data_IF_295950544118
#
_entry.id   IF_295950544118
#
_cell.length_a   1.000
_cell.length_b   1.000
_cell.length_c   1.000
_cell.angle_alpha   90.00
_cell.angle_beta   90.00
_cell.angle_gamma   90.00
#
_symmetry.space_group_name_H-M   'P 1'
#
loop_
_entity.id
_entity.type
_entity.pdbx_description
1 polymer ?
#
# COMPACT_ATOMS: atom_id res chain seq x y z
N UNK A 1 4.61 -29.31 -48.18
CA UNK A 1 4.88 -29.66 -46.98
C UNK A 1 4.91 -28.55 -46.27
N UNK A 2 4.60 -28.09 -45.61
CA UNK A 2 4.79 -26.88 -44.58
C UNK A 2 6.00 -26.97 -43.06
N UNK A 3 7.12 -26.62 -43.03
CA UNK A 3 7.97 -26.55 -42.46
C UNK A 3 7.77 -25.39 -41.38
N UNK A 4 6.99 -26.22 -40.06
CA UNK A 4 6.78 -25.82 -38.80
C UNK A 4 8.16 -25.69 -38.28
N UNK A 5 8.49 -24.17 -37.81
CA UNK A 5 9.85 -23.66 -36.94
C UNK A 5 9.01 -24.05 -35.64
N UNK A 6 10.28 -24.75 -35.28
CA UNK A 6 10.08 -24.84 -33.43
C UNK A 6 10.94 -23.57 -32.66
N UNK A 7 10.47 -22.81 -31.66
CA UNK A 7 10.40 -22.11 -30.98
C UNK A 7 12.03 -22.48 -30.08
N UNK A 8 12.90 -21.46 -29.60
CA UNK A 8 13.59 -21.84 -28.53
C UNK A 8 13.11 -21.91 -27.11
N UNK A 9 13.60 -23.30 -26.89
CA UNK A 9 13.55 -23.66 -25.26
C UNK A 9 14.47 -22.64 -24.17
N UNK A 10 13.36 -22.30 -23.42
CA UNK A 10 13.65 -21.28 -22.35
C UNK A 10 14.81 -22.10 -21.39
N UNK A 11 15.57 -22.81 -21.69
CA UNK A 11 16.34 -23.49 -20.24
C UNK A 11 16.96 -22.08 -19.20
N UNK A 12 16.69 -21.79 -18.03
CA UNK A 12 17.22 -21.47 -16.93
C UNK A 12 16.47 -20.98 -15.74
N UNK A 13 15.25 -21.40 -16.25
CA UNK A 13 14.40 -21.16 -14.69
C UNK A 13 14.20 -22.92 -13.55
N UNK A 14 15.36 -22.01 -12.94
CA UNK A 14 15.06 -22.89 -11.83
C UNK A 14 13.29 -23.79 -11.14
N UNK A 15 12.80 -24.64 -11.26
CA UNK A 15 11.25 -24.64 -11.15
C UNK A 15 11.55 -24.39 -8.94
N UNK A 16 11.73 -23.26 -8.80
CA UNK A 16 11.46 -22.90 -6.78
C UNK A 16 10.25 -24.18 -6.88
N UNK A 17 10.72 -24.71 -5.60
CA UNK A 17 9.39 -25.79 -5.11
C UNK A 17 8.62 -25.28 -4.78
N UNK A 18 7.58 -26.07 -5.10
CA UNK A 18 6.26 -25.89 -4.66
C UNK A 18 5.82 -25.45 -2.88
N UNK A 19 5.50 -24.50 -2.65
CA UNK A 19 5.08 -24.28 -1.42
C UNK A 19 5.15 -25.03 -0.12
N UNK A 20 6.29 -25.02 0.48
CA UNK A 20 6.40 -25.37 2.01
C UNK A 20 5.31 -24.68 2.46
N UNK A 21 5.01 -25.76 4.00
CA UNK A 21 4.18 -24.77 4.43
C UNK A 21 4.13 -23.50 5.06
N UNK A 22 3.11 -22.71 4.90
CA UNK A 22 2.66 -21.19 5.45
C UNK A 22 3.26 -20.57 6.77
N UNK A 23 3.41 -22.06 7.86
CA UNK A 23 3.76 -22.61 8.87
C UNK A 23 5.61 -22.99 9.04
N UNK A 24 6.27 -22.89 8.61
CA UNK A 24 7.42 -22.71 8.65
C UNK A 24 7.76 -22.15 9.77
N UNK A 25 8.77 -22.79 10.94
CA UNK A 25 9.17 -21.95 11.56
C UNK A 25 10.23 -20.98 11.56
N UNK A 26 10.04 -20.09 11.57
CA UNK A 26 11.15 -18.66 11.28
C UNK A 26 11.96 -18.69 12.56
N UNK A 27 13.42 -18.51 12.30
CA UNK A 27 14.52 -18.42 13.05
C UNK A 27 13.61 -16.93 14.02
N UNK A 28 14.51 -17.17 15.22
CA UNK A 28 13.96 -15.97 16.48
C UNK A 28 14.48 -14.89 15.31
N UNK A 29 15.21 -14.75 14.68
CA UNK A 29 16.39 -13.30 14.41
C UNK A 29 14.72 -12.84 13.28
N UNK A 30 14.40 -13.51 12.53
CA UNK A 30 13.27 -13.57 11.10
C UNK A 30 11.97 -13.38 12.05
N UNK A 31 11.61 -13.91 12.90
CA UNK A 31 10.56 -14.15 13.63
C UNK A 31 10.19 -12.16 14.38
N UNK A 32 11.68 -11.86 15.18
CA UNK A 32 11.95 -10.21 15.31
C UNK A 32 11.33 -9.51 14.64
N UNK A 33 12.14 -9.21 13.19
CA UNK A 33 12.12 -8.77 11.73
C UNK A 33 10.57 -8.47 11.25
N UNK A 34 9.70 -10.09 11.54
CA UNK A 34 8.34 -10.18 10.69
C UNK A 34 7.74 -8.73 11.25
N UNK A 35 7.94 -9.26 13.19
CA UNK A 35 7.39 -8.50 14.10
C UNK A 35 7.20 -6.87 14.08
N UNK A 36 8.43 -6.85 14.17
CA UNK A 36 8.83 -5.06 13.52
C UNK A 36 8.25 -4.77 12.55
N UNK A 37 8.20 -5.49 11.09
CA UNK A 37 7.61 -4.70 9.98
C UNK A 37 6.45 -4.99 10.02
N UNK A 38 5.14 -5.82 10.64
CA UNK A 38 3.98 -6.05 10.78
C UNK A 38 3.49 -4.82 11.74
N UNK A 39 4.77 -4.15 12.84
CA UNK A 39 3.62 -3.15 13.54
C UNK A 39 4.38 -1.67 12.37
N UNK A 40 4.20 -1.66 11.12
CA UNK A 40 4.40 -0.62 10.64
C UNK A 40 3.30 -0.67 10.29
N UNK A 41 2.80 1.14 10.04
CA UNK A 41 1.53 1.33 9.12
C UNK A 41 1.06 0.64 7.99
N UNK A 42 -0.04 0.32 7.40
CA UNK A 42 -0.66 -0.69 6.25
C UNK A 42 0.14 -0.69 5.26
N UNK A 43 0.23 0.94 5.02
CA UNK A 43 0.95 1.18 3.97
C UNK A 43 2.82 0.85 3.40
N UNK A 44 3.53 0.77 4.47
CA UNK A 44 4.73 0.60 4.85
C UNK A 44 5.09 -1.01 5.00
N UNK A 45 4.09 -1.46 5.44
CA UNK A 45 3.84 -3.02 5.23
C UNK A 45 3.69 -4.07 3.93
N UNK A 46 2.85 -2.70 2.85
CA UNK A 46 2.91 -2.86 1.38
C UNK A 46 3.92 -2.71 0.62
N UNK A 47 4.71 -1.81 1.50
CA UNK A 47 6.00 -1.60 0.24
C UNK A 47 7.19 -2.46 0.70
N UNK A 48 7.15 -3.14 1.82
CA UNK A 48 8.04 -4.27 2.48
C UNK A 48 7.86 -5.58 1.37
N UNK A 49 6.29 -5.80 1.37
CA UNK A 49 6.04 -6.77 0.57
C UNK A 49 6.48 -6.69 -1.20
N UNK A 50 6.24 -5.48 -1.64
CA UNK A 50 6.43 -4.78 -2.90
C UNK A 50 7.84 -5.21 -3.50
N UNK A 51 8.46 -4.55 -2.29
CA UNK A 51 10.00 -4.22 -2.36
C UNK A 51 10.40 -6.12 -2.31
N UNK A 52 10.03 -7.20 -1.90
CA UNK A 52 10.60 -8.44 -1.85
C UNK A 52 10.13 -9.43 -2.53
N UNK A 53 9.03 -8.80 -3.65
CA UNK A 53 8.52 -9.89 -4.77
C UNK A 53 8.20 -8.71 -6.12
N UNK A 54 8.77 -8.02 -6.22
CA UNK A 54 8.35 -7.09 -7.55
C UNK A 54 8.50 -7.23 -8.51
N UNK A 55 9.39 -8.62 -8.66
CA UNK A 55 9.82 -9.22 -10.16
C UNK A 55 8.44 -10.27 -10.02
N UNK A 56 7.00 -10.75 -9.28
CA UNK A 56 6.34 -11.04 -9.38
C UNK A 56 5.15 -10.40 -9.09
N UNK A 57 5.08 -9.68 -8.06
CA UNK A 57 3.82 -9.06 -7.95
C UNK A 57 3.59 -7.46 -8.89
N UNK A 58 4.77 -6.95 -9.62
CA UNK A 58 4.60 -5.86 -9.87
C UNK A 58 3.26 -5.67 -10.94
N UNK A 59 2.92 -6.56 -11.48
CA UNK A 59 1.44 -6.20 -12.62
C UNK A 59 0.49 -6.33 -11.54
N UNK A 60 0.55 -6.96 -10.16
CA UNK A 60 -0.58 -6.64 -9.56
C UNK A 60 -0.87 -5.06 -8.16
N UNK A 61 0.49 -4.54 -8.15
CA UNK A 61 0.39 -3.54 -7.57
C UNK A 61 -0.35 -2.09 -7.13
N UNK A 62 -0.98 -2.41 -8.34
CA UNK A 62 -2.56 -1.41 -8.64
C UNK A 62 -3.33 -2.08 -7.77
N UNK A 63 -3.83 -2.83 -7.97
CA UNK A 63 -5.24 -3.84 -7.08
C UNK A 63 -4.30 -3.42 -5.69
N UNK A 64 -2.96 -4.10 -5.49
CA UNK A 64 -2.66 -3.75 -3.62
C UNK A 64 -2.76 -1.67 -3.28
N UNK A 65 -2.28 -1.31 -4.25
CA UNK A 65 -2.97 -0.16 -3.69
C UNK A 65 -3.76 0.38 -4.20
N UNK A 66 -4.81 0.14 -4.99
CA UNK A 66 -6.08 1.14 -4.78
C UNK A 66 -7.06 -0.05 -4.31
N UNK A 67 -7.10 -0.63 -4.18
CA UNK A 67 -8.13 -1.71 -3.55
C UNK A 67 -7.56 -2.37 -1.96
N UNK A 68 -6.70 -3.25 -2.51
CA UNK A 68 -6.45 -3.51 -1.14
C UNK A 68 -5.64 -2.78 0.13
N UNK A 69 -4.87 -1.77 0.19
CA UNK A 69 -4.89 -1.14 0.90
C UNK A 69 -5.73 0.32 1.36
N UNK A 70 -6.75 0.94 0.40
CA UNK A 70 -7.83 1.53 0.67
C UNK A 70 -8.75 0.48 1.47
N UNK A 71 -9.37 -0.57 1.01
CA UNK A 71 -10.49 -1.78 1.84
C UNK A 71 -9.58 -1.95 3.52
N UNK A 72 -8.64 -2.29 4.10
CA UNK A 72 -7.86 -2.41 5.02
C UNK A 72 -7.68 -1.31 6.00
N UNK A 73 -7.74 -0.06 5.45
CA UNK A 73 -7.64 1.47 6.08
C UNK A 73 -9.52 1.96 6.31
N UNK A 74 -10.24 1.31 5.33
CA UNK A 74 -11.77 1.91 6.02
C UNK A 74 -12.21 0.52 6.79
N UNK A 75 -11.43 -0.44 7.22
CA UNK A 75 -11.94 -1.69 8.35
C UNK A 75 -11.18 -1.03 9.04
N UNK A 76 -10.09 -0.37 9.64
CA UNK A 76 -9.90 -0.29 10.55
C UNK A 76 -10.18 1.07 10.96
N UNK A 77 -10.68 2.25 10.08
CA UNK A 77 -10.96 3.20 10.05
C UNK A 77 -12.72 2.62 10.82
N UNK A 78 -13.70 1.94 10.23
CA UNK A 78 -14.73 1.59 11.31
C UNK A 78 -14.80 0.69 12.10
N UNK A 79 -13.22 0.00 12.54
CA UNK A 79 -13.20 -0.38 14.11
C UNK A 79 -13.10 0.90 15.17
N UNK A 80 -12.64 2.13 14.34
CA UNK A 80 -12.09 3.07 15.08
C UNK A 80 -13.15 3.94 15.81
N UNK A 81 -13.98 3.69 14.32
CA UNK A 81 -14.97 4.99 14.74
C UNK A 81 -14.83 6.03 14.29
N UNK A 82 -13.50 6.01 13.08
CA UNK A 82 -13.29 7.53 12.44
C UNK A 82 -14.15 7.42 10.67
N UNK A 83 -14.71 8.45 10.73
CA UNK A 83 -15.77 8.38 9.55
C UNK A 83 -14.86 9.65 8.53
N UNK A 84 -13.70 10.34 8.69
CA UNK A 84 -12.99 11.01 8.22
C UNK A 84 -11.86 10.60 7.95
N UNK A 85 -11.40 10.42 6.25
CA UNK A 85 -9.86 9.94 6.05
C UNK A 85 -8.79 11.24 6.49
N UNK A 86 -8.72 12.58 6.94
CA UNK A 86 -7.88 13.06 7.10
C UNK A 86 -7.78 13.28 8.69
N UNK A 87 -8.89 12.52 9.47
CA UNK A 87 -8.38 12.03 10.75
C UNK A 87 -8.01 10.82 11.06
N UNK A 88 -7.48 9.93 10.19
CA UNK A 88 -7.17 9.05 10.28
C UNK A 88 -5.99 8.80 10.18
N UNK A 89 -5.02 8.10 11.75
CA UNK A 89 -4.00 7.87 11.98
C UNK A 89 -3.88 6.41 11.85
N UNK A 90 -3.03 5.46 10.21
CA UNK A 90 -3.09 4.65 9.62
C UNK A 90 -2.65 3.75 10.90
N UNK A 91 -3.64 2.70 10.74
CA UNK A 91 -3.07 1.06 11.49
C UNK A 91 -2.13 0.37 11.65
N UNK A 92 -1.86 -0.89 11.96
CA UNK A 92 -0.84 -1.36 11.58
C UNK A 92 -1.61 -2.88 11.52
N UNK A 93 -2.44 -3.11 12.32
CA UNK A 93 -2.97 -4.74 12.66
C UNK A 93 -4.39 -4.51 12.42
N UNK A 94 -5.53 -5.71 12.61
CA UNK A 94 -6.84 -5.78 12.59
C UNK A 94 -7.03 -6.75 13.30
N UNK A 95 -8.17 -7.03 14.81
CA UNK A 95 -8.46 -8.27 15.39
C UNK A 95 -9.42 -9.11 13.87
N UNK A 96 -9.23 -10.14 14.48
CA UNK A 96 -9.54 -11.50 13.66
C UNK A 96 -11.40 -10.63 13.01
N UNK A 97 -12.32 -10.18 13.73
CA UNK A 97 -13.84 -10.02 13.56
C UNK A 97 -13.61 -9.03 12.92
N UNK A 98 -12.93 -7.41 12.53
CA UNK A 98 -12.67 -6.79 11.81
C UNK A 98 -11.69 -7.23 10.60
N UNK A 99 -10.73 -8.19 10.74
CA UNK A 99 -10.11 -8.96 9.36
C UNK A 99 -11.14 -9.52 8.84
N UNK A 100 -12.46 -10.08 8.70
CA UNK A 100 -13.15 -10.95 8.09
C UNK A 100 -13.89 -9.96 7.55
N UNK A 101 -14.68 -8.41 8.00
CA UNK A 101 -15.17 -7.27 7.62
C UNK A 101 -14.30 -7.30 6.68
N UNK A 102 -12.75 -6.73 7.01
CA UNK A 102 -12.30 -6.83 5.60
C UNK A 102 -11.96 -7.51 4.10
N UNK A 103 -11.93 -8.83 4.51
CA UNK A 103 -12.26 -9.67 3.67
C UNK A 103 -13.56 -9.40 2.71
N UNK A 104 -14.63 -9.70 3.40
CA UNK A 104 -16.15 -9.18 3.12
C UNK A 104 -16.12 -8.23 2.02
N UNK A 105 -15.72 -7.33 2.07
CA UNK A 105 -15.96 -5.60 1.82
C UNK A 105 -14.66 -5.96 0.09
N UNK A 106 -13.72 -6.41 0.40
CA UNK A 106 -12.68 -7.01 -0.52
C UNK A 106 -13.71 -7.94 -1.69
N UNK A 107 -14.29 -9.41 -0.88
CA UNK A 107 -15.19 -9.70 -2.05
C UNK A 107 -16.41 -9.09 -2.60
N UNK A 108 -16.84 -8.03 -1.83
CA UNK A 108 -18.01 -7.25 -2.14
C UNK A 108 -17.20 -6.17 -3.50
N UNK A 109 -16.48 -5.79 -3.28
CA UNK A 109 -15.86 -4.90 -4.41
C UNK A 109 -15.72 -5.93 -5.44
N UNK A 110 -15.11 -7.03 -5.45
CA UNK A 110 -14.49 -7.58 -6.41
C UNK A 110 -16.06 -8.03 -7.15
N UNK A 111 -17.16 -8.17 -7.10
CA UNK A 111 -18.23 -8.89 -7.06
C UNK A 111 -19.03 -7.76 -7.96
N UNK A 112 -18.57 -6.98 -7.51
CA UNK A 112 -19.27 -5.45 -8.28
C UNK A 112 -19.20 -5.31 -9.81
N UNK A 113 -20.57 -5.26 -10.59
CA UNK A 113 -20.38 -5.12 -12.13
C UNK A 113 -19.41 -4.05 -12.68
N UNK A 114 -19.54 -3.23 -11.65
CA UNK A 114 -18.76 -2.04 -12.10
C UNK A 114 -17.15 -1.81 -11.70
N UNK A 115 -16.75 -2.87 -11.30
CA UNK A 115 -15.38 -3.27 -10.81
C UNK A 115 -14.85 -4.27 -11.97
N UNK A 116 -15.71 -5.30 -12.68
CA UNK A 116 -15.24 -6.43 -13.41
C UNK A 116 -14.38 -7.08 -14.28
N UNK A 117 -13.72 -5.63 -14.39
CA UNK A 117 -12.45 -5.68 -15.01
C UNK A 117 -11.22 -5.20 -14.16
N UNK A 118 -11.58 -5.30 -12.79
CA UNK A 118 -10.42 -5.82 -11.80
C UNK A 118 -9.64 -7.16 -11.60
N UNK A 119 -10.92 -7.95 -11.80
CA UNK A 119 -10.96 -9.60 -11.47
C UNK A 119 -10.33 -10.40 -13.23
N UNK A 120 -10.26 -9.49 -14.46
CA UNK A 120 -10.00 -9.79 -15.26
C UNK A 120 -8.26 -9.38 -15.62
N UNK A 121 -7.93 -8.03 -14.71
CA UNK A 121 -6.56 -7.03 -14.97
C UNK A 121 -5.59 -7.55 -14.07
N UNK A 122 -6.39 -8.06 -12.90
CA UNK A 122 -5.68 -8.65 -11.78
C UNK A 122 -6.05 -9.84 -10.93
N UNK A 123 -5.57 -10.96 -11.62
CA UNK A 123 -6.51 -12.42 -11.90
C UNK A 123 -5.87 -12.86 -9.91
N UNK A 124 -4.74 -12.65 -9.79
CA UNK A 124 -4.20 -12.96 -8.82
C UNK A 124 -4.37 -12.75 -7.04
N UNK A 125 -4.65 -11.01 -7.37
CA UNK A 125 -5.16 -10.52 -6.10
C UNK A 125 -7.08 -10.45 -6.26
N UNK A 126 -7.60 -11.26 -6.98
CA UNK A 126 -8.98 -11.97 -6.16
C UNK A 126 -8.98 -12.99 -4.91
N UNK A 127 -9.55 -12.17 -4.38
CA UNK A 127 -9.41 -13.20 -2.61
C UNK A 127 -10.82 -14.28 -3.28
N UNK A 128 -10.38 -15.12 -2.50
CA UNK A 128 -11.15 -16.96 -2.87
C UNK A 128 -12.13 -16.28 -1.94
N UNK A 129 -13.61 -17.45 -2.81
CA UNK A 129 -14.49 -16.75 -2.07
C UNK A 129 -14.58 -18.24 -0.77
N UNK A 130 -14.97 -18.09 0.52
CA UNK A 130 -14.83 -18.45 1.43
C UNK A 130 -16.24 -18.38 2.03
N UNK A 131 -16.65 -19.45 2.84
CA UNK A 131 -17.39 -19.24 4.17
C UNK A 131 -16.94 -18.10 5.17
N UNK A 132 -17.79 -17.16 5.87
CA UNK A 132 -16.93 -17.24 7.10
C UNK A 132 -16.79 -17.88 7.85
N UNK A 133 -17.00 -18.86 8.37
CA UNK A 133 -16.53 -20.18 8.82
C UNK A 133 -15.10 -20.34 8.54
N UNK A 134 -15.47 -20.79 7.14
CA UNK A 134 -14.10 -21.20 6.79
C UNK A 134 -12.86 -19.79 7.07
N UNK A 135 -13.21 -18.83 6.29
CA UNK A 135 -12.46 -17.84 6.61
C UNK A 135 -11.56 -17.51 7.95
N UNK A 136 -12.49 -17.49 9.09
CA UNK A 136 -12.24 -17.69 10.27
C UNK A 136 -11.05 -18.26 11.02
N UNK A 137 -11.46 -19.73 10.42
CA UNK A 137 -10.33 -20.56 10.20
C UNK A 137 -9.46 -20.51 9.57
N UNK A 138 -9.17 -20.05 8.53
CA UNK A 138 -8.39 -19.98 7.56
C UNK A 138 -6.72 -18.58 8.40
N UNK A 139 -7.78 -17.41 8.72
CA UNK A 139 -7.20 -16.22 9.54
C UNK A 139 -6.54 -17.10 10.77
N UNK A 140 -7.04 -17.50 11.60
CA UNK A 140 -6.43 -18.12 12.60
C UNK A 140 -5.24 -19.57 12.42
N UNK A 141 -5.41 -19.86 11.82
CA UNK A 141 -4.20 -20.86 11.29
C UNK A 141 -3.46 -21.31 9.91
N UNK A 142 -3.69 -19.93 9.14
CA UNK A 142 -2.51 -20.01 7.86
C UNK A 142 -2.31 -18.21 7.35
N UNK A 143 -2.94 -17.64 8.70
CA UNK A 143 -2.58 -16.14 8.29
C UNK A 143 -1.64 -15.25 8.92
N UNK A 144 -2.41 -15.30 10.65
CA UNK A 144 -1.51 -14.74 11.91
C UNK A 144 -0.30 -15.87 11.95
N UNK A 145 1.00 -15.17 11.68
CA UNK A 145 2.18 -15.95 11.81
C UNK A 145 3.17 -16.11 12.72
N UNK A 146 2.60 -14.83 13.70
CA UNK A 146 3.10 -14.74 15.15
C UNK A 146 2.26 -14.94 16.25
N UNK A 147 1.15 -15.69 15.46
CA UNK A 147 0.33 -16.20 16.77
C UNK A 147 -0.36 -15.02 17.80
N UNK A 148 -0.56 -13.94 17.28
CA UNK A 148 -0.73 -13.01 18.40
C UNK A 148 -2.41 -12.28 18.11
N UNK A 149 -3.20 -13.55 17.39
CA UNK A 149 -4.55 -13.11 17.64
C UNK A 149 -5.20 -11.84 16.25
N UNK A 150 -3.97 -11.34 15.59
CA UNK A 150 -4.63 -9.97 14.76
C UNK A 150 -3.86 -10.40 13.54
N UNK A 151 -4.24 -9.75 12.85
CA UNK A 151 -3.71 -9.78 11.28
C UNK A 151 -3.12 -8.83 10.58
N UNK A 152 -2.18 -8.39 10.31
CA UNK A 152 -1.28 -7.19 9.46
C UNK A 152 -1.68 -7.42 8.18
N UNK A 153 -1.52 -6.24 7.20
CA UNK A 153 -1.83 -6.27 5.94
C UNK A 153 -0.66 -7.04 4.99
N UNK A 154 0.70 -7.00 6.20
CA UNK A 154 1.84 -8.12 5.67
C UNK A 154 1.42 -9.30 5.66
N UNK A 155 0.80 -10.01 6.42
CA UNK A 155 0.04 -11.40 6.19
C UNK A 155 -1.00 -11.55 5.35
N UNK A 156 -2.24 -10.55 5.47
CA UNK A 156 -2.62 -10.59 4.19
C UNK A 156 -1.93 -10.94 3.10
N UNK A 157 -1.02 -10.05 2.08
CA UNK A 157 -0.76 -9.76 0.80
C UNK A 157 0.13 -11.49 0.89
N UNK A 158 1.12 -11.93 2.32
CA UNK A 158 1.70 -13.09 2.13
C UNK A 158 0.93 -14.26 1.95
N UNK A 159 -0.70 -14.64 2.29
CA UNK A 159 -1.60 -14.97 2.15
C UNK A 159 -2.23 -15.26 1.03
N UNK A 160 -2.71 -14.10 0.85
CA UNK A 160 -3.06 -13.85 -1.10
C UNK A 160 -1.82 -14.54 -1.71
N UNK A 161 -0.87 -13.80 -1.73
CA UNK A 161 0.27 -14.60 -2.84
C UNK A 161 1.29 -15.83 -2.53
N UNK A 162 0.67 -16.75 -1.86
CA UNK A 162 1.33 -17.99 -1.44
C UNK A 162 1.56 -18.71 -2.21
N UNK A 163 1.27 -18.44 -3.66
CA UNK A 163 1.57 -19.95 -4.77
C UNK A 163 3.64 -19.18 -4.25
N UNK A 164 3.61 -17.74 -4.11
CA UNK A 164 5.14 -17.34 -4.16
C UNK A 164 5.70 -16.87 -3.17
N UNK A 165 4.44 -16.21 -2.75
CA UNK A 165 5.25 -15.93 -1.11
C UNK A 165 4.94 -16.60 -0.25
N UNK A 166 5.62 -16.56 0.60
CA UNK A 166 5.96 -17.44 2.47
C UNK A 166 6.77 -15.88 3.29
N UNK A 167 6.37 -16.18 4.74
CA UNK A 167 6.74 -15.72 5.87
C UNK A 167 8.50 -16.00 5.64
N UNK A 168 9.04 -17.34 5.47
CA UNK A 168 10.29 -17.00 5.43
C UNK A 168 11.56 -16.64 4.75
N UNK A 169 10.51 -16.94 3.56
CA UNK A 169 11.14 -16.27 2.20
C UNK A 169 11.70 -14.98 1.88
N UNK A 170 9.61 -14.25 2.42
CA UNK A 170 10.03 -12.85 2.68
C UNK A 170 10.99 -12.30 3.56
N UNK A 171 11.61 -12.89 4.87
CA UNK A 171 12.40 -12.30 6.07
C UNK A 171 13.55 -12.61 5.38
N UNK A 172 14.30 -13.49 4.61
CA UNK A 172 15.62 -13.78 3.66
C UNK A 172 15.55 -12.61 2.88
N UNK A 173 14.58 -11.96 2.06
CA UNK A 173 15.03 -11.45 0.87
C UNK A 173 14.83 -9.75 1.60
N UNK A 174 14.26 -9.70 2.75
CA UNK A 174 13.99 -8.06 3.25
C UNK A 174 15.24 -7.79 4.20
N UNK A 175 15.54 -8.62 5.15
CA UNK A 175 15.97 -8.47 6.37
C UNK A 175 17.96 -7.71 5.69
N UNK A 176 18.43 -7.82 4.33
CA UNK A 176 19.50 -7.82 4.15
C UNK A 176 19.34 -6.03 3.25
N UNK A 177 18.05 -5.56 3.36
CA UNK A 177 17.84 -4.52 2.85
C UNK A 177 17.96 -3.33 3.00
N UNK A 178 18.84 -2.71 3.62
CA UNK A 178 18.43 -1.15 4.23
C UNK A 178 17.81 -0.20 3.13
N UNK A 179 16.82 0.65 4.03
CA UNK A 179 16.15 1.74 2.96
C UNK A 179 17.35 3.06 2.77
N UNK A 180 17.32 3.37 1.59
CA UNK A 180 18.23 4.12 1.06
C UNK A 180 18.14 5.25 1.57
N UNK A 181 19.18 6.61 1.68
CA UNK A 181 18.68 7.71 2.27
C UNK A 181 17.40 8.89 1.01
N UNK A 182 18.17 8.18 -0.13
CA UNK A 182 16.83 9.27 -0.92
C UNK A 182 15.47 8.79 -0.60
N UNK A 183 15.36 7.45 -0.39
CA UNK A 183 14.31 6.29 0.00
C UNK A 183 13.40 7.57 1.04
N UNK A 184 14.09 7.13 1.99
CA UNK A 184 13.36 7.70 3.60
C UNK A 184 13.47 9.02 3.77
N UNK A 185 14.24 10.18 2.44
CA UNK A 185 13.49 11.45 2.43
C UNK A 185 12.86 11.37 1.95
N UNK A 186 12.23 11.16 0.63
CA UNK A 186 11.20 10.96 -0.47
C UNK A 186 10.44 9.99 0.82
N UNK A 187 10.22 9.26 1.61
CA UNK A 187 9.05 8.94 2.20
C UNK A 187 8.69 10.47 3.15
N UNK A 188 9.98 10.55 3.95
CA UNK A 188 9.44 11.63 4.84
C UNK A 188 9.18 12.99 4.42
N UNK A 189 9.14 13.34 3.31
CA UNK A 189 8.48 14.28 2.26
C UNK A 189 7.20 14.00 2.00
N UNK A 190 6.74 12.97 1.45
CA UNK A 190 5.42 12.31 1.52
C UNK A 190 4.63 12.69 2.81
N UNK A 191 5.29 12.23 4.05
CA UNK A 191 4.83 12.15 5.22
C UNK A 191 4.28 13.46 5.62
N UNK A 192 4.86 14.56 5.15
CA UNK A 192 4.67 16.29 5.16
C UNK A 192 3.79 16.84 4.50
N UNK A 193 3.63 16.13 3.15
CA UNK A 193 2.73 16.19 2.59
C UNK A 193 1.20 15.74 3.61
N UNK A 194 1.12 14.21 3.49
CA UNK A 194 -0.12 13.96 4.88
C UNK A 194 -0.08 15.09 5.85
N UNK A 195 0.75 15.46 6.53
CA UNK A 195 0.57 16.52 7.41
C UNK A 195 -0.49 17.56 7.00
N UNK A 196 -0.04 18.28 5.77
CA UNK A 196 -0.31 19.81 5.14
C UNK A 196 -1.97 19.50 4.76
N UNK A 197 -1.95 17.93 4.30
CA UNK A 197 -3.12 17.50 4.10
C UNK A 197 -4.48 17.33 4.90
N UNK A 198 -4.11 16.98 5.98
CA UNK A 198 -4.61 17.18 7.68
C UNK A 198 -5.01 18.67 8.05
N UNK A 199 -4.09 19.41 8.09
CA UNK A 199 -4.06 20.38 8.82
C UNK A 199 -5.62 21.74 7.65
N UNK A 200 -5.23 21.07 5.64
CA UNK A 200 -5.66 21.85 5.19
C UNK A 200 -7.64 21.29 5.05
N UNK A 201 -7.42 20.02 5.25
CA UNK A 201 -9.13 19.51 5.53
C UNK A 201 -9.97 19.53 7.07
N UNK A 202 -8.77 20.10 8.10
CA UNK A 202 -9.45 20.40 8.83
C UNK A 202 -10.17 21.97 9.33
N UNK A 203 -9.58 22.44 8.55
CA UNK A 203 -9.29 23.99 8.43
C UNK A 203 -10.98 23.90 7.78
N UNK A 204 -11.13 23.36 6.45
CA UNK A 204 -12.28 22.69 5.45
C UNK A 204 -13.15 22.17 6.36
N UNK A 205 -12.97 21.67 6.87
CA UNK A 205 -14.49 20.74 8.03
C UNK A 205 -14.85 21.97 8.91
N UNK A 206 -13.89 23.02 9.48
CA UNK A 206 -13.89 23.51 10.41
C UNK A 206 -15.10 24.95 9.79
N UNK A 207 -14.78 25.10 8.54
CA UNK A 207 -15.51 26.01 8.29
C UNK A 207 -16.40 25.88 7.38
N UNK A 208 -16.84 24.66 7.12
CA UNK A 208 -18.10 24.12 6.57
C UNK A 208 -19.22 24.13 7.75
N UNK A 209 -18.52 23.89 8.93
CA UNK A 209 -19.56 23.93 9.82
C UNK A 209 -20.05 24.81 10.46
N UNK A 210 -19.11 26.35 10.19
CA UNK A 210 -19.32 27.62 10.86
C UNK A 210 -20.24 28.26 9.57
N UNK A 211 -20.44 27.94 8.33
CA UNK A 211 -20.78 28.31 7.30
C UNK A 211 -22.32 27.78 7.42
N UNK A 212 -22.93 26.78 8.10
CA UNK A 212 -23.86 26.67 8.46
C UNK A 212 -25.07 27.62 9.64
N UNK A 213 -23.95 27.71 10.08
CA UNK A 213 -24.51 29.10 11.37
C UNK A 213 -25.17 30.50 10.75
N UNK A 214 -26.58 30.68 10.97
CA UNK A 214 -26.91 31.74 10.35
C UNK A 214 -26.40 33.14 11.00
N UNK A 215 -26.05 34.33 10.21
CA UNK A 215 -25.83 35.93 10.60
C UNK A 215 -24.47 36.26 9.83
N UNK A 216 -23.71 36.89 10.40
CA UNK A 216 -22.40 37.28 9.81
C UNK A 216 -21.05 36.02 10.06
N UNK A 217 -21.36 35.71 11.33
CA UNK A 217 -20.16 34.58 11.34
C UNK A 217 -19.98 33.67 10.33
N UNK A 218 -21.30 33.07 9.80
CA UNK A 218 -21.57 32.17 8.33
C UNK A 218 -21.43 32.71 7.45
N UNK A 219 -21.44 33.97 7.02
CA UNK A 219 -21.44 34.60 5.68
C UNK A 219 -19.55 34.83 5.81
N UNK A 220 -19.19 35.16 7.16
CA UNK A 220 -18.10 35.10 7.15
C UNK A 220 -16.94 33.96 6.76
N UNK A 221 -17.54 32.50 7.55
CA UNK A 221 -17.06 31.15 7.12
C UNK A 221 -17.21 30.92 5.50
N UNK A 222 -18.51 31.19 5.06
CA UNK A 222 -19.04 30.85 3.62
C UNK A 222 -17.45 31.91 2.39
N UNK A 223 -17.39 33.09 3.23
CA UNK A 223 -16.47 33.51 2.00
C UNK A 223 -14.62 33.13 2.91
N UNK A 224 -14.83 32.47 3.83
CA UNK A 224 -13.37 32.10 4.06
C UNK A 224 -12.88 30.59 3.49
N UNK A 225 -14.35 30.11 3.30
CA UNK A 225 -14.08 28.88 2.88
C UNK A 225 -14.16 28.87 0.97
N UNK A 226 -15.21 29.80 0.68
CA UNK A 226 -14.30 30.27 -0.52
C UNK A 226 -13.00 30.85 -1.53
N UNK A 227 -12.54 31.32 -0.32
CA UNK A 227 -11.11 31.85 -0.56
C UNK A 227 -9.98 30.71 0.00
N UNK A 228 -10.11 29.38 0.29
CA UNK A 228 -9.48 28.82 0.99
C UNK A 228 -8.05 28.09 0.29
N UNK A 229 -8.56 27.54 -1.14
CA UNK A 229 -7.41 27.83 -2.04
C UNK A 229 -6.70 28.44 -2.84
N UNK A 230 -6.98 29.51 -2.11
CA UNK A 230 -6.21 31.28 -2.21
C UNK A 230 -5.08 31.40 -0.70
N UNK A 231 -5.24 30.30 -0.13
CA UNK A 231 -5.43 30.91 1.55
C UNK A 231 -3.55 30.41 1.95
N UNK A 232 -2.79 30.81 2.76
CA UNK A 232 -1.58 29.85 3.57
C UNK A 232 -1.34 28.67 3.37
N UNK A 233 -2.30 28.07 3.85
CA UNK A 233 -2.65 26.04 3.92
C UNK A 233 -2.56 25.51 2.73
N UNK A 234 -3.11 26.11 1.82
CA UNK A 234 -3.15 25.95 0.56
C UNK A 234 -1.56 26.02 -0.37
N UNK A 235 -1.08 27.13 0.33
CA UNK A 235 0.33 27.27 -0.29
C UNK A 235 1.28 26.31 0.10
N UNK A 236 0.98 26.40 1.31
CA UNK A 236 2.19 25.54 2.48
C UNK A 236 2.04 24.06 1.79
N UNK A 237 0.71 23.28 1.22
CA UNK A 237 0.39 22.07 0.63
C UNK A 237 1.05 21.90 -0.81
N UNK A 238 1.19 23.08 -1.99
CA UNK A 238 1.35 23.48 -2.82
C UNK A 238 2.88 23.42 -2.56
N UNK A 239 3.79 23.79 -1.61
CA UNK A 239 5.04 23.68 -1.20
C UNK A 239 4.97 22.44 -1.04
N UNK A 240 4.84 21.44 -0.35
CA UNK A 240 4.83 20.37 -0.26
C UNK A 240 4.88 19.41 -1.49
N UNK A 241 3.99 19.73 -2.00
CA UNK A 241 3.75 18.59 -2.99
C UNK A 241 5.11 19.17 -4.07
N UNK A 242 5.27 19.93 -4.10
CA UNK A 242 6.21 20.66 -5.10
C UNK A 242 7.78 19.93 -4.43
N UNK A 243 8.11 19.69 -3.13
CA UNK A 243 8.96 19.05 -2.14
C UNK A 243 9.29 17.90 -2.74
N UNK A 244 8.34 17.34 -2.03
CA UNK A 244 7.81 15.54 -2.39
C UNK A 244 7.97 15.41 -3.71
N UNK A 245 7.32 15.68 -4.45
CA UNK A 245 8.10 15.89 -5.89
C UNK A 245 9.44 15.88 -6.78
N UNK A 246 10.00 16.53 -6.02
CA UNK A 246 11.90 16.75 -6.50
C UNK A 246 11.94 15.52 -5.47
N UNK A 247 11.88 15.23 -4.64
CA UNK A 247 12.72 14.25 -3.31
C UNK A 247 12.37 12.56 -4.25
N UNK A 248 10.50 12.32 -4.58
CA UNK A 248 10.27 11.01 -5.43
C UNK A 248 11.11 11.34 -6.62
N UNK A 249 11.07 12.21 -7.67
CA UNK A 249 12.03 12.45 -8.46
C UNK A 249 13.83 11.92 -8.29
N UNK A 250 14.39 12.25 -7.28
CA UNK A 250 15.51 11.96 -6.89
C UNK A 250 15.97 10.79 -6.90
N UNK A 251 14.92 9.79 -6.06
CA UNK A 251 14.77 8.71 -5.47
C UNK A 251 14.91 7.66 -6.88
N UNK A 252 13.64 7.96 -7.49
CA UNK A 252 13.39 7.38 -8.93
C UNK A 252 14.53 7.43 -9.73
N UNK A 253 15.17 8.43 -10.03
CA UNK A 253 16.20 8.64 -10.59
C UNK A 253 17.49 7.65 -10.81
N UNK A 254 17.79 7.29 -9.08
CA UNK A 254 18.73 6.66 -8.29
C UNK A 254 18.55 5.11 -8.53
N UNK A 255 16.60 4.86 -8.21
CA UNK A 255 17.28 3.44 -7.77
C UNK A 255 15.67 3.53 -8.66
N UNK A 256 14.85 4.07 -9.07
CA UNK A 256 13.20 3.46 -10.21
C UNK A 256 14.07 3.08 -11.65
N UNK A 257 15.23 2.88 -12.09
CA UNK A 257 15.52 2.47 -13.60
C UNK A 257 16.33 1.39 -13.79
N UNK A 258 16.31 0.75 -15.08
CA UNK A 258 16.84 -0.47 -15.47
C UNK A 258 18.33 -0.23 -15.95
N UNK A 259 18.76 1.54 -15.14
CA UNK A 259 20.29 1.73 -15.31
C UNK A 259 21.20 1.12 -13.91
N UNK A 260 20.45 0.81 -13.19
CA UNK A 260 20.99 0.01 -12.42
C UNK A 260 20.86 -1.59 -12.54
N UNK A 261 20.81 -1.63 -13.97
CA UNK A 261 21.11 -3.16 -14.27
C UNK A 261 22.88 -3.58 -14.35
N UNK A 262 23.30 -2.90 -14.21
CA UNK A 262 25.20 -2.90 -14.76
C UNK A 262 25.73 -3.26 -13.43
N UNK A 263 25.60 -4.28 -12.74
CA UNK A 263 26.42 -4.88 -11.82
C UNK A 263 26.20 -6.54 -11.96
N UNK A 264 26.24 -7.24 -12.98
CA UNK A 264 26.20 -8.96 -12.85
C UNK A 264 27.13 -9.11 -11.62
N UNK A 265 26.57 -9.36 -10.17
CA UNK A 265 26.96 -10.05 -9.29
C UNK A 265 26.58 -10.29 -7.79
N UNK A 266 25.27 -10.00 -8.03
CA UNK A 266 24.93 -9.83 -6.85
C UNK A 266 22.80 -9.96 -7.14
N UNK A 267 22.27 -11.59 -7.08
CA UNK A 267 20.97 -11.60 -7.23
C UNK A 267 20.72 -11.75 -6.19
N UNK A 268 20.72 -11.04 -4.82
CA UNK A 268 20.66 -10.90 -3.39
C UNK A 268 19.88 -9.68 -2.99
N UNK A 269 20.10 -8.34 -3.32
CA UNK A 269 19.70 -7.58 -3.11
C UNK A 269 18.46 -7.07 -3.84
N UNK A 270 17.90 -6.85 -2.39
CA UNK A 270 16.72 -6.45 -2.51
C UNK A 270 15.92 -5.18 -3.59
N UNK A 271 14.69 -5.39 -4.19
CA UNK A 271 14.54 -4.22 -5.13
C UNK A 271 13.82 -3.39 -4.11
N UNK A 272 14.56 -1.86 -4.28
CA UNK A 272 13.76 -0.49 -3.96
C UNK A 272 12.33 -0.27 -4.94
N UNK A 273 12.62 -1.27 -6.19
CA UNK A 273 11.15 -0.49 -6.72
C UNK A 273 10.08 -0.65 -6.69
N UNK A 274 9.30 -1.69 -5.48
CA UNK A 274 8.30 -1.58 -4.72
C UNK A 274 8.30 -0.02 -4.26
N UNK A 275 9.03 0.69 -3.18
CA UNK A 275 8.91 1.35 -2.62
C UNK A 275 8.78 2.58 -4.05
N UNK A 276 9.55 2.76 -4.63
CA UNK A 276 9.33 4.00 -5.83
C UNK A 276 8.26 4.35 -6.29
N UNK A 277 7.59 2.60 -6.71
CA UNK A 277 6.63 3.13 -7.63
C UNK A 277 5.07 2.97 -6.57
N UNK A 278 5.18 3.11 -5.28
CA UNK A 278 4.43 3.18 -4.27
C UNK A 278 4.33 5.07 -3.87
N UNK A 279 5.71 5.35 -3.93
CA UNK A 279 5.47 6.84 -3.55
C UNK A 279 5.21 7.77 -4.57
N UNK A 280 5.36 7.13 -6.03
CA UNK A 280 5.41 7.70 -7.33
C UNK A 280 3.67 7.93 -7.38
N UNK A 281 3.20 6.68 -7.30
CA UNK A 281 1.97 6.54 -7.36
C UNK A 281 0.66 7.11 -6.10
N UNK A 282 1.40 7.20 -5.24
CA UNK A 282 0.66 8.10 -3.98
C UNK A 282 0.91 9.58 -4.22
N UNK A 283 2.03 10.35 -4.89
CA UNK A 283 2.37 11.41 -4.75
C UNK A 283 1.43 11.98 -6.32
N UNK A 284 1.06 11.04 -6.90
CA UNK A 284 -0.13 11.23 -8.10
C UNK A 284 -1.32 11.14 -7.93
N UNK A 285 -1.78 10.90 -6.93
CA UNK A 285 -3.10 10.32 -6.44
C UNK A 285 -3.34 11.93 -5.50
N UNK A 286 -2.18 12.21 -4.49
CA UNK A 286 -2.40 13.22 -3.59
C UNK A 286 -2.31 15.01 -4.85
N UNK A 287 -1.58 15.06 -5.65
CA UNK A 287 -1.17 15.64 -6.71
C UNK A 287 -2.65 15.88 -7.85
N UNK A 288 -3.11 14.71 -7.95
CA UNK A 288 -4.60 14.55 -8.49
C UNK A 288 -5.97 15.74 -7.85
N UNK A 289 -6.07 15.28 -6.59
CA UNK A 289 -6.80 16.03 -5.58
C UNK A 289 -6.80 17.45 -4.89
N UNK A 290 -5.18 17.33 -4.91
CA UNK A 290 -4.65 18.42 -4.02
C UNK A 290 -4.20 19.42 -4.51
N UNK A 291 -3.64 18.75 -5.96
CA UNK A 291 -2.40 20.35 -6.59
C UNK A 291 -2.71 21.30 -7.44
N UNK A 292 -2.96 22.29 -7.74
CA UNK A 292 -3.07 23.03 -8.86
C UNK A 292 -4.33 22.81 -9.75
N UNK A 293 -5.09 22.93 -9.61
CA UNK A 293 -6.43 22.91 -10.63
C UNK A 293 -5.77 23.24 -11.68
N UNK A 294 -5.75 22.82 -13.07
CA UNK A 294 -5.71 22.94 -14.54
C UNK A 294 -6.88 24.39 -14.58
N UNK A 295 -6.33 25.83 -14.55
CA UNK A 295 -7.62 26.64 -15.46
C UNK A 295 -7.87 26.70 -16.92
#
# INVERSE_FOLDING_TARGET
MAETKVAPNLTGIEQTKAGQSFTEKLSAEAMEFFCNVAKLPFSQQAVHFLNAYWAEVSKEAEFIYSVGWETIKYADMHCKGIQLVFKYDEGNDLDFDIALYFYEQLCKFCEDPKNKNYATTYPISQPQMLTALKRKQELREKVDVNFDGRVSFLEYLLYQYKDFANPADFCTRSMNHDEHPEIKKARLALEEVNKRIRAYEEEKARLTEESKIPGVKGLGATNMLAQIDSGPLKEQLNFALISAEAAVRTASKKYGGAAYSGGAGDAGAGSSAGAIWWMNRDLEEKKKRYGPQKK
#
